data_IF_030047491148
#
_entry.id   IF_030047491148
#
_cell.length_a   1.000
_cell.length_b   1.000
_cell.length_c   1.000
_cell.angle_alpha   90.00
_cell.angle_beta   90.00
_cell.angle_gamma   90.00
#
_symmetry.space_group_name_H-M   'P 1'
#
loop_
_entity.id
_entity.type
_entity.pdbx_description
1 polymer ?
#
# COMPACT_ATOMS: atom_id res chain seq x y z
N UNK A 1 4.01 -14.29 13.22
CA UNK A 1 3.08 -14.06 12.24
C UNK A 1 3.61 -13.27 11.26
N UNK A 2 3.55 -13.19 10.05
CA UNK A 2 4.19 -12.07 9.15
C UNK A 2 2.57 -11.20 8.67
N UNK A 3 1.80 -11.09 8.75
CA UNK A 3 0.82 -10.38 8.91
C UNK A 3 0.67 -9.16 8.79
N UNK A 4 0.93 -8.99 10.19
CA UNK A 4 0.92 -7.51 10.54
C UNK A 4 2.76 -6.58 10.29
N UNK A 5 3.87 -7.30 10.21
CA UNK A 5 4.98 -6.76 9.57
C UNK A 5 4.60 -6.52 8.37
N UNK A 6 4.18 -7.14 7.77
CA UNK A 6 3.90 -6.84 6.24
C UNK A 6 2.85 -5.53 6.09
N UNK A 7 1.89 -5.73 6.47
CA UNK A 7 0.75 -4.73 7.23
C UNK A 7 1.52 -3.21 7.47
N UNK A 8 2.26 -2.94 8.39
CA UNK A 8 2.56 -2.32 8.26
C UNK A 8 3.82 -1.17 7.36
N UNK A 9 4.81 -1.95 6.90
CA UNK A 9 5.29 -1.88 5.53
C UNK A 9 4.27 -1.77 4.38
N UNK A 10 3.57 -2.12 4.23
CA UNK A 10 2.04 -1.94 2.98
C UNK A 10 1.93 -0.67 3.37
N UNK A 11 1.72 -0.05 4.55
CA UNK A 11 0.81 1.10 5.15
C UNK A 11 1.97 2.64 5.14
N UNK A 12 3.22 1.80 5.24
CA UNK A 12 4.41 2.57 4.80
C UNK A 12 4.34 3.31 3.19
N UNK A 13 3.90 2.39 2.33
CA UNK A 13 3.82 2.57 0.80
C UNK A 13 4.92 1.53 0.29
N UNK A 14 5.52 0.57 0.76
CA UNK A 14 6.67 -0.21 0.06
C UNK A 14 5.35 -1.40 -0.74
N UNK A 15 6.96 -1.29 -1.83
CA UNK A 15 6.45 -2.31 -2.79
C UNK A 15 6.64 -4.34 -2.33
N UNK A 16 5.88 -5.26 -2.81
CA UNK A 16 6.58 -6.35 -2.21
C UNK A 16 7.63 -6.65 -1.95
N UNK A 17 8.43 -6.54 -3.20
CA UNK A 17 10.00 -6.71 -3.02
C UNK A 17 10.67 -5.93 -1.74
N UNK A 18 10.65 -4.57 -1.59
CA UNK A 18 11.03 -4.14 -0.59
C UNK A 18 10.49 -4.01 1.22
N UNK A 19 9.56 -4.74 0.73
CA UNK A 19 8.71 -5.50 1.90
C UNK A 19 9.12 -6.66 2.29
N UNK A 20 9.75 -7.23 0.82
CA UNK A 20 10.17 -8.55 1.46
C UNK A 20 11.67 -8.20 2.09
N UNK A 21 12.58 -7.72 1.45
CA UNK A 21 13.82 -6.92 2.09
C UNK A 21 13.92 -6.81 3.47
N UNK A 22 12.67 -6.28 3.67
CA UNK A 22 12.56 -5.53 5.33
C UNK A 22 12.11 -6.64 6.30
N UNK A 23 11.21 -7.64 5.43
CA UNK A 23 10.73 -8.71 6.26
C UNK A 23 12.34 -9.53 6.52
N UNK A 24 13.02 -9.82 5.33
CA UNK A 24 14.20 -10.68 5.17
C UNK A 24 15.19 -10.22 6.53
N UNK A 25 14.92 -8.83 6.38
CA UNK A 25 16.01 -8.11 7.52
C UNK A 25 15.78 -8.88 8.60
N UNK A 26 14.65 -8.95 9.06
CA UNK A 26 14.13 -9.49 10.70
C UNK A 26 13.53 -10.92 10.81
N UNK A 27 13.76 -11.76 9.43
CA UNK A 27 13.59 -12.97 9.05
C UNK A 27 14.47 -14.01 8.61
N UNK A 28 14.64 -15.15 9.11
CA UNK A 28 15.40 -15.84 8.62
C UNK A 28 15.56 -16.93 7.52
N UNK A 29 15.64 -16.58 5.99
CA UNK A 29 15.03 -17.47 4.62
C UNK A 29 14.86 -18.45 4.72
N UNK A 30 15.97 -19.37 5.64
CA UNK A 30 16.30 -20.83 5.66
C UNK A 30 15.36 -21.38 6.39
N UNK A 31 14.60 -20.55 7.45
CA UNK A 31 14.01 -21.11 8.24
C UNK A 31 11.70 -21.26 7.43
N UNK A 32 12.07 -20.76 6.76
CA UNK A 32 10.50 -20.57 6.43
C UNK A 32 9.82 -20.36 4.73
N UNK A 33 11.19 -20.71 3.92
CA UNK A 33 10.90 -20.52 2.52
C UNK A 33 10.45 -19.35 1.57
N UNK A 34 10.61 -17.97 1.96
CA UNK A 34 9.62 -17.03 1.90
C UNK A 34 10.32 -16.30 0.45
N UNK A 35 9.84 -16.36 -0.78
CA UNK A 35 10.00 -16.11 -1.84
C UNK A 35 9.41 -14.62 -2.09
N UNK A 36 9.37 -13.94 -2.79
CA UNK A 36 8.51 -12.87 -3.27
C UNK A 36 7.45 -13.23 -3.51
N UNK A 37 6.96 -14.43 -4.29
CA UNK A 37 5.96 -14.79 -4.88
C UNK A 37 5.04 -15.41 -3.62
N UNK A 38 6.01 -16.25 -2.81
CA UNK A 38 4.77 -16.27 -1.91
C UNK A 38 4.53 -15.50 -0.53
N UNK A 39 5.21 -14.32 -1.10
CA UNK A 39 4.87 -13.26 -0.02
C UNK A 39 3.96 -12.63 -0.57
N UNK A 40 3.95 -12.13 -2.63
CA UNK A 40 2.92 -11.49 -3.28
C UNK A 40 1.70 -12.36 -3.30
N UNK A 41 1.56 -13.76 -3.16
CA UNK A 41 0.71 -14.57 -3.07
C UNK A 41 -0.47 -14.55 -1.87
N UNK A 42 0.38 -14.05 -0.52
CA UNK A 42 -0.12 -14.04 0.77
C UNK A 42 -0.42 -12.45 0.59
N UNK A 43 0.14 -11.37 -0.05
CA UNK A 43 -0.79 -10.29 0.28
C UNK A 43 -1.69 -10.15 -0.35
N UNK A 44 -1.98 -11.01 -1.88
CA UNK A 44 -3.09 -11.09 -2.41
C UNK A 44 -4.52 -11.60 -1.98
N UNK A 45 -4.31 -12.76 -1.03
CA UNK A 45 -5.18 -13.46 -0.19
C UNK A 45 -5.44 -12.10 0.81
N UNK A 46 -4.56 -11.61 1.61
CA UNK A 46 -5.37 -10.14 2.31
C UNK A 46 -5.84 -9.30 1.75
N UNK A 47 -5.87 -9.13 0.57
CA UNK A 47 -6.90 -8.31 0.07
C UNK A 47 -5.60 -7.17 -0.39
N UNK A 48 -4.17 -6.80 -0.21
CA UNK A 48 -3.09 -6.29 -0.49
C UNK A 48 -2.99 -6.05 -1.86
N UNK A 49 -3.40 -5.25 -2.60
CA UNK A 49 -3.88 -5.48 -3.68
C UNK A 49 -2.84 -4.04 -4.60
N UNK A 50 -1.97 -4.01 -4.97
CA UNK A 50 -1.10 -3.02 -5.76
C UNK A 50 -2.26 -2.00 -6.67
N UNK A 51 -2.35 -1.10 -6.49
CA UNK A 51 -2.69 0.33 -7.39
C UNK A 51 -2.70 -0.19 -9.12
N UNK A 52 -1.87 -0.66 -9.19
CA UNK A 52 -1.53 -1.41 -10.91
C UNK A 52 -2.74 -2.37 -11.29
N UNK A 53 -3.45 -3.03 -10.27
CA UNK A 53 -4.66 -3.62 -10.56
C UNK A 53 -6.17 -2.96 -9.57
N UNK A 54 -5.79 -2.20 -9.40
CA UNK A 54 -7.35 -1.52 -9.05
C UNK A 54 -6.99 0.28 -10.20
N UNK A 55 -8.35 -0.89 -10.26
CA UNK A 55 -8.71 0.35 -11.81
C UNK A 55 -9.13 1.89 -11.14
N UNK A 56 -8.22 2.29 -10.04
CA UNK A 56 -8.74 3.67 -9.45
C UNK A 56 -8.73 4.70 -10.91
N UNK A 57 -9.18 4.64 -11.90
CA UNK A 57 -9.85 5.87 -12.98
C UNK A 57 -9.54 7.25 -12.39
N UNK A 58 -9.04 8.07 -12.83
CA UNK A 58 -9.51 9.57 -12.25
C UNK A 58 -10.89 9.59 -11.62
N UNK A 59 -12.23 8.74 -12.40
CA UNK A 59 -13.75 9.30 -11.79
C UNK A 59 -13.80 8.67 -10.68
N UNK A 60 -13.14 7.61 -10.51
CA UNK A 60 -13.14 7.06 -8.95
C UNK A 60 -12.56 7.79 -7.65
N UNK A 61 -11.53 8.30 -8.10
CA UNK A 61 -10.50 8.65 -7.51
C UNK A 61 -11.39 10.59 -7.09
N UNK A 62 -11.55 10.93 -8.00
CA UNK A 62 -12.24 12.58 -8.00
C UNK A 62 -13.11 12.99 -7.03
N UNK A 63 -14.46 11.88 -6.34
CA UNK A 63 -14.87 12.23 -5.73
C UNK A 63 -14.57 12.23 -4.16
N UNK A 64 -13.52 11.19 -3.56
CA UNK A 64 -12.81 11.16 -2.75
C UNK A 64 -11.64 12.47 -2.31
N UNK A 65 -11.37 12.19 -3.31
CA UNK A 65 -10.28 13.97 -3.86
C UNK A 65 -10.92 15.07 -3.26
N UNK A 66 -12.17 15.24 -3.78
CA UNK A 66 -12.91 16.76 -3.61
C UNK A 66 -13.50 16.85 -1.68
N UNK A 67 -13.59 15.74 -1.71
CA UNK A 67 -13.86 15.26 -0.31
C UNK A 67 -13.13 15.37 0.64
N UNK A 68 -11.60 15.20 0.58
CA UNK A 68 -9.89 15.73 1.03
C UNK A 68 -9.81 16.83 0.73
N UNK A 69 -10.17 17.58 -0.17
CA UNK A 69 -10.07 19.02 -0.60
C UNK A 69 -10.88 19.91 0.05
N UNK A 70 -11.78 19.61 0.48
CA UNK A 70 -13.32 19.94 1.71
C UNK A 70 -12.49 20.43 3.05
N UNK A 71 -12.05 19.37 3.54
CA UNK A 71 -11.45 18.52 4.81
C UNK A 71 -10.33 19.49 4.99
N UNK A 72 -9.64 19.96 4.10
CA UNK A 72 -8.50 20.39 3.75
C UNK A 72 -7.79 21.13 2.83
N UNK A 73 -8.50 22.42 2.68
CA UNK A 73 -8.51 23.44 1.35
C UNK A 73 -7.11 23.97 1.32
N UNK A 74 -6.14 23.87 2.38
CA UNK A 74 -4.38 24.52 2.12
C UNK A 74 -3.78 23.53 2.00
N UNK A 75 -3.98 21.57 2.10
CA UNK A 75 -2.96 20.64 1.68
C UNK A 75 -2.52 21.04 0.40
N UNK A 76 -1.04 21.03 0.02
CA UNK A 76 -0.86 20.60 -1.22
C UNK A 76 -0.98 19.19 -1.78
N UNK A 77 -0.92 19.43 -3.11
CA UNK A 77 -1.42 17.97 -3.57
C UNK A 77 -0.46 16.58 -3.65
N UNK A 78 0.96 16.62 -3.34
CA UNK A 78 1.61 15.77 -2.47
C UNK A 78 0.75 15.14 -0.95
N UNK A 79 0.73 16.27 -0.26
CA UNK A 79 0.40 15.88 1.11
C UNK A 79 -1.33 14.94 1.02
N UNK A 80 -2.20 15.09 -0.15
CA UNK A 80 -3.20 14.78 -0.38
C UNK A 80 -3.38 13.64 -0.71
N UNK A 81 -2.49 13.35 -1.72
CA UNK A 81 -2.18 11.84 -2.48
C UNK A 81 -1.57 11.12 -1.11
N UNK A 82 -1.22 11.46 -0.14
CA UNK A 82 -0.64 10.52 0.87
C UNK A 82 -1.38 10.40 1.69
N UNK A 83 -2.62 11.38 2.20
CA UNK A 83 -3.89 11.34 2.65
C UNK A 83 -4.92 10.18 2.33
N UNK A 84 -4.71 10.31 0.71
CA UNK A 84 -5.77 9.44 -0.09
C UNK A 84 -5.32 7.90 0.33
N UNK A 85 -3.72 7.56 0.34
CA UNK A 85 -3.25 6.54 0.52
C UNK A 85 -4.03 6.19 2.25
N UNK A 86 -3.47 7.25 3.08
CA UNK A 86 -3.82 6.44 4.44
C UNK A 86 -4.91 6.65 4.73
N UNK A 87 -6.23 7.00 4.30
CA UNK A 87 -7.56 7.41 4.66
C UNK A 87 -8.79 6.46 3.99
N UNK A 88 -7.91 5.76 2.62
CA UNK A 88 -8.77 5.35 1.54
C UNK A 88 -8.14 3.67 1.37
N UNK A 89 -6.54 3.63 1.77
CA UNK A 89 -5.92 3.03 1.42
C UNK A 89 -5.54 2.57 0.11
N UNK A 90 -5.83 4.07 -1.12
CA UNK A 90 -5.81 3.61 -2.03
C UNK A 90 -4.58 4.41 -2.63
N UNK A 91 -3.52 3.41 -3.67
CA UNK A 91 -2.70 4.17 -4.10
C UNK A 91 -3.33 5.52 -5.06
N UNK A 92 -2.83 6.57 -5.50
CA UNK A 92 -3.17 7.44 -6.16
C UNK A 92 -1.85 7.41 -7.03
N UNK A 93 -2.05 7.44 -8.44
CA UNK A 93 -1.32 7.98 -9.72
C UNK A 93 -0.39 9.39 -9.37
N UNK A 94 0.79 9.19 -9.34
CA UNK A 94 1.84 10.96 -9.28
C UNK A 94 1.65 11.37 -10.44
#
# INVERSE_FOLDING_TARGET
>A
ELRPLVSFYWNLGFTCPKILDAVMAHFDRDRYGLSVYTLRRRCEEWGMKSTRKTAADWATIEPMFNELRQKFPNMGARSMVQNMRLVYGIKVPE
#
